data_IF_076376998111
#
_entry.id   IF_076376998111
#
_cell.length_a   1.000
_cell.length_b   1.000
_cell.length_c   1.000
_cell.angle_alpha   90.00
_cell.angle_beta   90.00
_cell.angle_gamma   90.00
#
_symmetry.space_group_name_H-M   'P 1'
#
loop_
_entity.id
_entity.type
_entity.pdbx_description
1 polymer ?
#
# COMPACT_ATOMS: atom_id res chain seq x y z
N UNK A 1 11.42 -4.58 6.08
CA UNK A 1 9.99 -3.81 7.10
C UNK A 1 8.93 -4.87 6.38
N UNK A 2 8.09 -4.61 7.47
CA UNK A 2 6.72 -5.66 7.56
C UNK A 2 5.60 -4.49 6.97
N UNK A 3 4.52 -5.06 6.00
CA UNK A 3 3.41 -4.54 5.54
C UNK A 3 3.05 -3.30 5.80
N UNK A 4 2.87 -3.70 7.91
CA UNK A 4 2.20 -2.89 9.02
C UNK A 4 3.26 -1.36 8.79
N UNK A 5 4.67 -1.58 8.73
CA UNK A 5 5.82 -0.69 8.90
C UNK A 5 5.87 0.27 7.55
N UNK A 6 5.16 -0.48 6.41
CA UNK A 6 5.18 0.45 5.12
C UNK A 6 4.17 1.16 5.22
N UNK A 7 2.94 0.41 5.37
CA UNK A 7 1.44 0.75 5.52
C UNK A 7 1.18 2.13 6.60
N UNK A 8 2.53 2.41 7.53
CA UNK A 8 2.46 3.78 8.65
C UNK A 8 2.77 4.56 8.01
N UNK A 9 4.02 4.51 7.34
CA UNK A 9 4.59 5.25 6.63
C UNK A 9 3.74 5.78 5.36
N UNK A 10 3.01 5.19 4.63
CA UNK A 10 2.78 5.52 3.74
C UNK A 10 1.48 6.34 4.03
N UNK A 11 0.56 6.00 4.86
CA UNK A 11 -0.50 6.88 5.82
C UNK A 11 -0.08 8.21 6.34
N UNK A 12 1.65 8.22 6.88
CA UNK A 12 1.61 9.57 7.00
C UNK A 12 1.99 10.78 6.04
N UNK A 13 2.80 9.93 5.00
CA UNK A 13 3.13 10.69 3.75
C UNK A 13 1.67 11.06 3.05
N UNK A 14 0.69 10.34 2.98
CA UNK A 14 -0.17 10.70 2.75
C UNK A 14 -1.37 11.72 3.28
N UNK A 15 -1.70 11.69 4.54
CA UNK A 15 -1.89 13.00 5.52
C UNK A 15 -1.17 14.17 4.90
N UNK A 16 0.24 14.02 5.21
CA UNK A 16 0.67 15.31 4.61
C UNK A 16 0.70 15.74 3.56
N UNK A 17 0.17 15.27 2.25
CA UNK A 17 0.09 15.41 1.13
C UNK A 17 -1.03 16.03 1.02
N UNK A 18 -2.23 15.56 1.73
CA UNK A 18 -3.98 16.08 1.94
C UNK A 18 -4.77 15.13 1.77
N UNK A 19 -4.15 13.87 1.64
CA UNK A 19 -5.28 12.62 1.02
C UNK A 19 -6.24 12.23 2.07
N UNK A 20 -7.20 12.24 1.97
CA UNK A 20 -8.24 12.11 3.25
C UNK A 20 -9.11 13.15 3.66
N UNK A 21 -8.55 14.55 3.32
CA UNK A 21 -9.36 15.84 3.45
C UNK A 21 -10.36 15.98 2.74
N UNK A 22 -10.67 15.29 1.37
CA UNK A 22 -11.85 15.65 0.44
C UNK A 22 -12.11 13.77 0.24
N UNK A 23 -12.91 13.77 -0.54
CA UNK A 23 -13.64 12.81 -1.19
C UNK A 23 -12.66 11.36 -2.39
N UNK A 24 -12.39 10.33 -1.95
CA UNK A 24 -11.15 9.57 -2.59
C UNK A 24 -11.62 8.22 -3.12
N UNK A 25 -10.79 7.92 -4.26
CA UNK A 25 -11.19 6.22 -5.05
C UNK A 25 -9.06 6.49 -5.02
N UNK A 26 -9.21 5.05 -4.46
CA UNK A 26 -8.07 4.28 -4.42
C UNK A 26 -7.95 3.24 -5.42
N UNK A 27 -7.04 3.18 -6.56
CA UNK A 27 -6.44 2.15 -7.48
C UNK A 27 -5.53 1.81 -7.01
N UNK A 28 -5.21 0.15 -6.46
CA UNK A 28 -4.40 -0.61 -6.19
C UNK A 28 -3.88 -1.40 -7.09
N UNK A 29 -2.79 -1.39 -7.36
CA UNK A 29 -1.93 -2.65 -8.00
C UNK A 29 -1.22 -3.69 -6.90
N UNK A 30 -1.25 -4.73 -7.02
CA UNK A 30 -0.31 -5.78 -6.32
C UNK A 30 -0.75 -5.75 -4.96
N UNK A 31 0.57 -6.04 -4.93
CA UNK A 31 0.78 -5.26 -3.03
C UNK A 31 0.43 -3.92 -2.08
N UNK A 32 -0.03 -3.44 -3.28
CA UNK A 32 -0.32 -2.15 -3.14
C UNK A 32 -1.80 -1.49 -2.67
N UNK A 33 -2.61 -3.26 -2.97
CA UNK A 33 -3.85 -3.48 -2.80
C UNK A 33 -3.86 -3.56 -1.06
N UNK A 34 -2.90 -4.48 -0.80
CA UNK A 34 -2.36 -5.44 0.78
C UNK A 34 -2.78 -4.24 1.42
N UNK A 35 -1.83 -2.90 1.23
CA UNK A 35 -1.15 -1.74 2.11
C UNK A 35 -2.03 -0.75 2.01
N UNK A 36 -2.91 -0.15 1.07
CA UNK A 36 -4.46 0.11 1.37
C UNK A 36 -5.15 0.14 2.23
N UNK A 37 -5.76 -1.46 2.38
CA UNK A 37 -6.33 -2.17 2.86
C UNK A 37 -5.89 -2.09 4.82
N UNK A 38 -4.44 -2.33 4.64
CA UNK A 38 -4.04 -2.46 5.99
C UNK A 38 -4.25 -1.21 6.50
N UNK A 39 -3.94 0.20 5.88
CA UNK A 39 -3.97 1.56 6.37
C UNK A 39 -5.63 1.67 6.77
N UNK A 40 -6.47 1.41 5.74
CA UNK A 40 -8.07 1.35 6.61
C UNK A 40 -8.86 0.42 7.54
N UNK A 41 -7.95 -0.20 7.64
CA UNK A 41 -8.24 -1.12 8.96
C UNK A 41 -7.58 -0.60 10.23
N UNK A 42 -6.28 -0.24 9.96
CA UNK A 42 -5.65 1.07 11.20
C UNK A 42 -6.36 2.06 11.65
N UNK A 43 -6.94 3.04 10.40
CA UNK A 43 -7.72 4.21 10.79
C UNK A 43 -8.83 3.75 10.92
N UNK A 44 -9.53 2.94 10.37
CA UNK A 44 -10.76 2.50 11.18
C UNK A 44 -11.04 2.12 12.48
N UNK A 45 -10.01 1.48 13.03
CA UNK A 45 -9.85 0.82 14.66
C UNK A 45 -9.63 1.67 15.51
N UNK A 46 -9.25 3.13 14.79
CA UNK A 46 -8.70 4.05 15.61
C UNK A 46 -9.67 5.22 15.75
N UNK A 47 -11.46 4.90 15.30
CA UNK A 47 -12.22 5.62 15.20
C UNK A 47 -12.22 6.73 14.21
N UNK A 48 -11.30 6.69 13.05
CA UNK A 48 -11.20 7.56 11.56
C UNK A 48 -10.77 8.89 12.03
N UNK A 49 -10.03 9.11 12.71
CA UNK A 49 -9.57 10.84 12.93
C UNK A 49 -9.68 11.78 12.68
N UNK A 50 -8.31 11.06 10.91
CA UNK A 50 -8.53 11.91 10.01
C UNK A 50 -9.27 12.24 8.48
N UNK A 51 -10.59 11.28 9.22
CA UNK A 51 -11.67 11.20 8.00
C UNK A 51 -11.28 10.48 6.49
N UNK A 52 -10.41 9.61 7.07
CA UNK A 52 -9.82 8.59 5.62
C UNK A 52 -10.46 7.74 5.23
N UNK A 53 -11.15 6.74 6.23
CA UNK A 53 -12.64 5.78 5.55
C UNK A 53 -13.78 6.99 5.48
N UNK A 54 -13.94 7.32 6.01
CA UNK A 54 -15.46 8.36 5.88
C UNK A 54 -15.32 9.11 4.64
N UNK A 55 -13.98 9.79 4.00
CA UNK A 55 -13.68 10.08 2.57
C UNK A 55 -13.64 8.92 1.29
N UNK A 56 -13.25 7.68 1.72
CA UNK A 56 -13.06 7.07 0.96
C UNK A 56 -14.27 6.20 0.03
N UNK A 57 -14.39 6.97 -0.94
CA UNK A 57 -15.69 6.60 -1.90
C UNK A 57 -15.50 5.36 -2.57
N UNK A 58 -14.41 5.11 -2.99
CA UNK A 58 -14.47 3.38 -4.05
C UNK A 58 -12.76 3.08 -3.98
N UNK A 59 -12.51 1.70 -3.56
CA UNK A 59 -11.65 1.11 -3.47
C UNK A 59 -11.31 -0.14 -5.16
N UNK A 60 -10.55 -0.03 -5.92
CA UNK A 60 -10.20 -0.45 -6.80
C UNK A 60 -9.01 -1.62 -6.94
N UNK A 61 -9.10 -3.11 -7.15
CA UNK A 61 -8.16 -3.84 -6.76
C UNK A 61 -8.17 -4.33 -7.69
N UNK A 62 -6.78 -4.41 -8.20
CA UNK A 62 -6.26 -5.29 -9.90
C UNK A 62 -4.48 -6.24 -9.43
N UNK A 63 -5.31 -7.24 -9.66
CA UNK A 63 -3.95 -8.51 -9.16
C UNK A 63 -3.50 -8.45 -7.76
N UNK A 64 -4.44 -7.68 -6.91
CA UNK A 64 -4.16 -7.77 -5.23
C UNK A 64 -3.97 -9.43 -4.26
N UNK A 65 -3.08 -10.05 -4.02
CA UNK A 65 -3.09 -11.32 -3.43
C UNK A 65 -4.30 -11.42 -2.20
N UNK A 66 -5.11 -11.10 -2.00
CA UNK A 66 -6.27 -11.29 -1.00
C UNK A 66 -6.18 -12.12 0.38
N UNK A 67 -5.96 -13.43 -0.24
CA UNK A 67 -5.89 -14.31 0.34
C UNK A 67 -4.64 -15.39 1.00
N UNK A 68 -3.19 -14.54 0.13
CA UNK A 68 -1.96 -15.12 -0.35
C UNK A 68 -2.13 -15.88 -1.73
N UNK A 69 -1.19 -16.64 -2.00
CA UNK A 69 -0.87 -17.67 -3.35
C UNK A 69 -1.00 -18.83 -2.78
N UNK A 70 -1.96 -19.88 -2.84
CA UNK A 70 -1.42 -21.21 -2.49
C UNK A 70 -0.23 -21.84 -3.02
N UNK A 71 0.02 -21.31 -4.35
CA UNK A 71 1.51 -21.88 -5.11
C UNK A 71 2.38 -20.97 -5.33
N UNK A 72 3.33 -21.31 -5.72
CA UNK A 72 4.79 -20.45 -5.38
C UNK A 72 4.73 -18.98 -6.35
N UNK A 73 4.23 -17.62 -6.46
CA UNK A 73 4.55 -16.79 -7.74
C UNK A 73 5.39 -15.52 -6.81
N UNK A 74 6.07 -15.35 -6.19
CA UNK A 74 7.41 -16.13 -5.27
C UNK A 74 8.15 -16.09 -5.98
N UNK A 75 8.35 -15.85 -7.84
CA UNK A 75 9.67 -15.82 -8.55
C UNK A 75 10.16 -14.16 -9.11
N UNK A 76 8.51 -14.17 -9.91
CA UNK A 76 8.52 -12.94 -10.46
C UNK A 76 8.42 -11.11 -9.54
N UNK A 77 7.41 -11.28 -8.59
CA UNK A 77 7.23 -10.25 -7.61
C UNK A 77 8.43 -10.07 -7.05
N UNK A 78 9.06 -11.31 -6.14
CA UNK A 78 10.40 -11.34 -6.07
C UNK A 78 11.66 -10.84 -6.97
N UNK A 79 12.34 -11.26 -7.94
CA UNK A 79 12.65 -10.44 -8.87
C UNK A 79 12.71 -8.65 -9.03
N UNK A 80 11.39 -8.33 -9.13
CA UNK A 80 10.75 -7.11 -9.40
C UNK A 80 11.14 -6.20 -8.16
N UNK A 81 10.87 -7.04 -6.78
CA UNK A 81 10.95 -6.40 -5.19
C UNK A 81 12.61 -6.49 -4.94
N UNK A 82 12.97 -7.57 -5.13
CA UNK A 82 14.71 -7.81 -4.99
C UNK A 82 15.91 -6.61 -5.67
N UNK A 83 15.00 -6.31 -7.06
CA UNK A 83 16.29 -4.97 -7.35
C UNK A 83 15.15 -3.44 -7.50
N UNK A 84 15.19 -2.87 -6.73
CA UNK A 84 14.05 -1.60 -6.48
C UNK A 84 14.67 -0.63 -5.94
N UNK A 85 15.91 0.45 -6.50
CA UNK A 85 16.53 1.24 -5.83
C UNK A 85 17.48 2.06 -7.14
N UNK A 86 17.60 3.37 -7.31
CA UNK A 86 18.48 3.89 -8.56
C UNK A 86 20.04 3.81 -8.10
N UNK A 87 20.12 3.30 -6.44
CA UNK A 87 21.09 2.88 -5.39
C UNK A 87 21.90 1.90 -6.21
N UNK A 88 20.95 0.76 -6.34
CA UNK A 88 21.79 -0.40 -7.39
C UNK A 88 22.01 -0.39 -8.56
N UNK A 89 21.80 0.30 -9.31
CA UNK A 89 22.23 0.44 -10.75
C UNK A 89 23.65 1.30 -10.34
N UNK A 90 24.14 2.21 -9.70
CA UNK A 90 25.03 2.62 -9.42
C UNK A 90 26.11 2.26 -8.77
N UNK A 91 25.96 0.84 -8.40
CA UNK A 91 26.78 0.10 -7.89
C UNK A 91 27.26 -1.12 -9.04
N UNK A 92 27.85 -0.83 -10.08
CA UNK A 92 28.35 -1.35 -11.39
C UNK A 92 28.87 -0.30 -11.83
N UNK A 93 29.17 0.97 -11.88
CA UNK A 93 30.28 1.91 -12.04
C UNK A 93 31.65 1.39 -11.11
#
# INVERSE_FOLDING_TARGET
STISERSCELTKKLFTAGVGKRPCVWICHSMGGLLVKQMLVEEWKRGDPQELCKNTKAIVFYSTPHRGSHIAALKQITEMLVWPSIEVQELRQ
#
